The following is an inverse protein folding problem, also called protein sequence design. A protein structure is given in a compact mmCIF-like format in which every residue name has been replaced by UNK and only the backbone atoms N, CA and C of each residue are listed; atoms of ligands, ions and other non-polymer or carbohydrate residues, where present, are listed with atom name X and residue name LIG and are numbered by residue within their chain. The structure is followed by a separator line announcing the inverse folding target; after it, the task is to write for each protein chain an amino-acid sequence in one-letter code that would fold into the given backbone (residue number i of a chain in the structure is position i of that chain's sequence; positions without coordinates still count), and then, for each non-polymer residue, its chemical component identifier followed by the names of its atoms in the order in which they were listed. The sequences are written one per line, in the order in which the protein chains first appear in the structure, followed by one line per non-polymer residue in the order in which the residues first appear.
data_IF_418497931718
#
_entry.id   IF_418497931718
#
_cell.length_a   1.000
_cell.length_b   1.000
_cell.length_c   1.000
_cell.angle_alpha   90.00
_cell.angle_beta   90.00
_cell.angle_gamma   90.00
#
_symmetry.space_group_name_H-M   'P 1'
#
loop_
_entity.id
_entity.type
_entity.pdbx_description
1 polymer ?
#
# COMPACT_ATOMS: atom_id res chain seq x y z
N UNK A 1 -9.92 12.18 -18.35
CA UNK A 1 -10.97 11.99 -17.51
C UNK A 1 -11.08 11.57 -16.15
N UNK A 2 -11.24 12.08 -15.00
CA UNK A 2 -11.28 12.51 -13.50
C UNK A 2 -11.47 10.54 -13.32
N UNK A 3 -10.86 9.42 -13.14
CA UNK A 3 -11.12 8.48 -12.49
C UNK A 3 -11.78 8.79 -11.23
N UNK A 4 -13.05 7.92 -11.05
CA UNK A 4 -13.18 7.80 -9.26
C UNK A 4 -12.28 6.88 -8.56
N UNK A 5 -11.43 7.35 -7.63
CA UNK A 5 -10.31 6.60 -7.07
C UNK A 5 -10.44 4.72 -6.83
N UNK A 6 -9.93 4.13 -7.18
CA UNK A 6 -10.08 2.56 -6.55
C UNK A 6 -9.55 2.56 -5.41
N UNK A 7 -10.20 1.90 -5.23
CA UNK A 7 -9.22 0.83 -3.33
C UNK A 7 -8.76 -0.42 -4.03
N UNK A 8 -7.71 -0.74 -3.04
CA UNK A 8 -6.45 -1.68 -3.67
C UNK A 8 -6.34 -2.69 -1.31
N UNK A 9 -5.98 -3.89 -1.66
CA UNK A 9 -5.16 -4.47 -0.54
C UNK A 9 -4.36 -4.97 -1.34
N UNK A 10 -2.95 -4.52 -1.13
CA UNK A 10 -1.74 -5.12 -0.95
C UNK A 10 -1.26 -6.10 -0.18
N UNK A 11 -0.66 -7.23 -0.78
CA UNK A 11 0.01 -8.41 0.16
C UNK A 11 1.51 -8.29 0.39
N UNK A 12 2.05 -8.32 1.58
CA UNK A 12 3.70 -8.01 1.84
C UNK A 12 3.79 -8.26 3.49
N UNK A 13 5.27 -8.56 3.51
CA UNK A 13 5.56 -9.01 5.23
C UNK A 13 5.34 -7.48 6.14
N UNK A 14 4.84 -7.55 7.09
CA UNK A 14 5.41 -6.12 8.16
C UNK A 14 6.45 -5.06 8.25
N UNK A 15 7.48 -6.06 8.12
CA UNK A 15 8.77 -5.58 7.68
C UNK A 15 8.91 -5.26 6.73
N UNK A 16 8.71 -4.98 5.14
CA UNK A 16 8.89 -4.86 3.96
C UNK A 16 7.46 -3.42 3.64
N UNK A 17 6.49 -3.47 4.37
CA UNK A 17 5.34 -2.76 4.26
C UNK A 17 6.08 -1.32 5.41
N UNK A 18 6.94 -1.90 6.87
CA UNK A 18 7.65 -0.69 7.43
C UNK A 18 8.84 -0.24 6.78
N UNK A 19 9.58 -0.44 5.77
CA UNK A 19 10.66 -0.46 5.05
C UNK A 19 9.97 0.97 4.01
N UNK A 20 8.99 0.26 3.09
CA UNK A 20 8.59 1.20 2.37
C UNK A 20 7.29 2.12 2.74
N UNK A 21 6.73 1.68 3.77
CA UNK A 21 6.29 3.57 4.56
C UNK A 21 7.51 4.37 4.99
N UNK A 22 8.48 3.92 5.52
CA UNK A 22 9.63 4.49 5.86
C UNK A 22 9.86 5.67 4.66
N UNK A 23 9.98 5.00 3.74
CA UNK A 23 10.47 5.30 2.27
C UNK A 23 9.23 5.75 1.27
N UNK A 24 8.47 6.26 1.52
CA UNK A 24 7.35 6.56 0.27
C UNK A 24 7.36 5.78 -0.66
N UNK A 25 6.92 4.67 -0.82
CA UNK A 25 6.85 3.84 -1.58
C UNK A 25 5.94 1.97 -1.05
N UNK A 26 4.85 1.61 -2.23
CA UNK A 26 4.81 0.45 -2.09
C UNK A 26 5.84 -0.57 -3.33
N UNK A 27 6.05 -1.78 -3.11
CA UNK A 27 6.16 -2.66 -3.66
C UNK A 27 5.49 -4.29 -3.40
N UNK A 28 5.29 -4.81 -4.50
CA UNK A 28 4.33 -5.89 -4.50
C UNK A 28 4.42 -7.43 -5.22
N UNK A 29 4.32 -8.69 -5.28
CA UNK A 29 4.45 -9.43 -6.04
C UNK A 29 5.74 -10.07 -6.31
N UNK A 30 6.48 -9.57 -5.74
CA UNK A 30 8.64 -9.70 -5.99
C UNK A 30 8.86 -8.83 -6.32
N UNK A 31 8.17 -7.79 -6.80
CA UNK A 31 9.06 -6.63 -7.29
C UNK A 31 8.54 -6.33 -8.83
N UNK A 32 7.33 -7.33 -9.15
CA UNK A 32 6.30 -7.50 -10.69
C UNK A 32 5.91 -6.16 -10.84
N UNK A 33 6.50 -4.96 -12.11
CA UNK A 33 5.38 -4.10 -12.63
C UNK A 33 4.28 -4.11 -13.07
N UNK A 34 4.09 -5.49 -13.33
CA UNK A 34 2.32 -5.70 -13.74
C UNK A 34 1.51 -5.04 -12.99
N UNK A 35 1.57 -5.59 -11.47
CA UNK A 35 0.37 -5.44 -10.69
C UNK A 35 0.24 -3.85 -10.35
N UNK A 36 1.74 -3.18 -10.28
CA UNK A 36 1.98 -1.81 -9.89
C UNK A 36 1.11 -0.85 -11.10
N UNK A 37 1.63 -1.23 -11.93
CA UNK A 37 0.41 -0.25 -13.51
C UNK A 37 -0.86 -0.54 -13.28
N UNK A 38 -1.68 -1.66 -12.50
CA UNK A 38 -2.99 -1.12 -12.53
C UNK A 38 -3.55 -0.65 -11.50
N UNK A 39 -2.74 0.51 -10.27
CA UNK A 39 -2.57 1.47 -10.13
C UNK A 39 -2.97 2.23 -10.74
N UNK A 40 -3.53 3.47 -10.13
CA UNK A 40 -3.70 4.63 -10.47
C UNK A 40 -3.14 6.29 -9.69
N UNK A 41 -2.85 7.24 -9.93
CA UNK A 41 -2.44 8.42 -9.02
C UNK A 41 -4.40 8.88 -8.19
N UNK A 42 -4.46 8.82 -7.34
CA UNK A 42 -5.15 8.67 -6.18
C UNK A 42 -5.96 7.82 -5.85
N UNK A 43 -5.43 6.24 -6.20
CA UNK A 43 -6.34 5.55 -5.83
C UNK A 43 -5.89 5.16 -4.24
N UNK A 44 -6.60 4.89 -3.27
CA UNK A 44 -6.23 4.29 -2.29
C UNK A 44 -5.33 3.01 -2.29
N UNK A 45 -4.63 2.97 -1.08
CA UNK A 45 -3.75 1.24 -1.11
C UNK A 45 -3.93 1.39 0.68
N UNK A 46 -4.36 0.02 0.79
CA UNK A 46 -4.16 -0.32 1.98
C UNK A 46 -3.07 -1.71 1.86
N UNK A 47 -2.09 -1.99 3.07
CA UNK A 47 -1.44 -3.50 3.14
C UNK A 47 -2.09 -4.50 3.78
N UNK A 48 -1.83 -5.61 3.92
CA UNK A 48 -2.65 -6.27 4.49
C UNK A 48 -1.22 -7.32 4.54
N UNK A 49 -0.73 -7.54 5.75
CA UNK A 49 0.63 -8.72 6.09
C UNK A 49 0.22 -10.07 6.90
N UNK A 50 0.14 -11.05 6.41
CA UNK A 50 0.03 -12.55 6.91
C UNK A 50 0.68 -12.92 7.62
N UNK A 51 1.89 -12.39 8.01
CA UNK A 51 2.91 -12.48 8.46
C UNK A 51 4.06 -11.24 9.02
N UNK A 52 4.99 -11.02 10.12
CA UNK A 52 6.15 -10.32 10.44
C UNK A 52 6.90 -9.78 9.49
N UNK A 53 7.71 -11.47 9.31
CA UNK A 53 8.91 -11.50 8.48
C UNK A 53 8.63 -12.16 7.11
N UNK A 54 8.91 -12.07 5.57
CA UNK A 54 8.91 -12.76 4.77
C UNK A 54 9.53 -14.57 4.91
N UNK A 55 8.36 -15.18 4.54
CA UNK A 55 8.66 -16.76 4.69
C UNK A 55 8.33 -17.04 5.99
N UNK A 56 7.64 -16.21 7.10
CA UNK A 56 7.48 -16.79 8.05
C UNK A 56 5.77 -16.82 8.32
N UNK A 57 5.39 -18.32 9.48
CA UNK A 57 4.24 -18.43 9.81
C UNK A 57 3.74 -18.17 11.14
N UNK A 58 4.29 -16.88 11.67
CA UNK A 58 4.01 -16.07 12.73
C UNK A 58 2.64 -15.84 12.67
N UNK A 59 1.21 -15.96 11.86
CA UNK A 59 0.20 -15.96 12.04
C UNK A 59 -0.24 -14.20 12.47
N UNK A 60 0.62 -13.44 12.30
CA UNK A 60 0.50 -11.79 12.01
C UNK A 60 -0.61 -11.65 11.79
N UNK A 61 -1.65 -11.58 10.79
CA UNK A 61 -2.80 -10.97 10.25
C UNK A 61 -3.12 -9.87 10.31
N UNK A 62 -2.28 -8.73 9.88
CA UNK A 62 -2.68 -7.39 10.38
C UNK A 62 -2.42 -6.05 9.48
N UNK A 63 -3.60 -5.47 9.27
CA UNK A 63 -3.76 -4.27 8.17
C UNK A 63 -2.41 -3.23 8.74
N UNK A 64 -1.24 -2.86 7.88
CA UNK A 64 0.02 -2.63 8.28
C UNK A 64 0.30 -0.92 7.39
N UNK A 65 -0.37 -0.88 6.94
CA UNK A 65 -0.06 0.74 6.19
C UNK A 65 -1.44 1.12 4.96
N UNK A 66 -1.66 2.23 5.29
CA UNK A 66 -2.79 2.63 4.49
C UNK A 66 -2.31 3.91 3.89
N UNK A 67 -2.52 4.38 2.49
CA UNK A 67 -2.27 5.38 2.01
C UNK A 67 -2.98 5.56 0.20
N UNK A 68 -2.70 7.18 -0.25
CA UNK A 68 -2.74 6.98 -1.69
C UNK A 68 -1.68 7.04 -2.76
N UNK A 69 -2.02 6.72 -3.79
CA UNK A 69 -0.86 6.95 -4.50
C UNK A 69 -0.87 7.55 -5.81
N UNK A 70 0.75 8.26 -5.55
CA UNK A 70 1.03 9.61 -5.89
C UNK A 70 1.20 9.69 -7.13
N UNK A 71 1.23 10.80 -7.87
CA UNK A 71 1.14 10.97 -9.45
C UNK A 71 2.48 10.80 -9.82
N UNK A 72 3.15 9.42 -9.72
CA UNK A 72 4.18 8.69 -10.00
C UNK A 72 3.93 7.25 -10.84
N UNK A 73 4.53 7.23 -12.15
CA UNK A 73 4.83 6.05 -13.20
C UNK A 73 5.09 5.43 -11.78
N UNK A 74 5.47 3.58 -11.98
CA UNK A 74 6.18 2.28 -11.40
C UNK A 74 7.50 2.76 -12.38
N UNK A 75 8.51 2.58 -11.59
CA UNK A 75 9.42 2.75 -11.40
C UNK A 75 10.48 1.59 -11.11
N UNK A 76 11.76 1.29 -11.91
CA UNK A 76 11.89 -0.01 -11.09
C UNK A 76 13.51 0.57 -10.53
N UNK A 77 13.93 0.24 -9.34
CA UNK A 77 14.94 0.79 -7.95
C UNK A 77 15.99 -0.58 -8.36
N UNK A 78 17.41 -0.20 -8.24
CA UNK A 78 18.50 -1.38 -8.39
C UNK A 78 18.53 -1.08 -6.78
N UNK A 79 18.87 -1.67 -6.38
CA UNK A 79 18.64 -2.65 -4.51
C UNK A 79 20.49 -2.87 -4.40
N UNK A 80 21.14 -3.22 -5.81
CA UNK A 80 22.00 -3.49 -5.51
C UNK A 80 22.22 -5.29 -5.32
N UNK A 81 23.29 -6.07 -6.23
CA UNK A 81 23.31 -7.63 -5.83
C UNK A 81 22.29 -8.00 -6.84
N UNK A 82 22.33 -7.69 -8.38
CA UNK A 82 20.95 -7.97 -9.36
C UNK A 82 20.08 -7.64 -9.15
N UNK A 83 19.18 -7.43 -7.76
CA UNK A 83 18.02 -7.35 -8.07
C UNK A 83 17.26 -5.65 -8.39
N UNK A 84 16.37 -5.80 -8.96
CA UNK A 84 15.86 -4.62 -9.55
C UNK A 84 14.27 -4.51 -9.39
N UNK A 85 13.68 -4.52 -8.83
CA UNK A 85 11.99 -4.40 -8.05
C UNK A 85 11.65 -3.20 -8.51
N UNK A 86 10.53 -3.46 -8.79
CA UNK A 86 9.49 -2.14 -9.32
C UNK A 86 8.61 -1.54 -7.96
N UNK A 87 8.57 -0.19 -8.07
CA UNK A 87 8.20 0.78 -7.12
C UNK A 87 7.05 1.14 -7.49
N UNK A 88 5.86 2.11 -6.42
CA UNK A 88 5.65 3.37 -6.47
C UNK A 88 5.11 4.25 -5.74
N UNK A 89 5.11 5.16 -5.59
CA UNK A 89 4.86 6.29 -4.70
C UNK A 89 3.32 6.44 -4.10
N UNK A 90 3.55 6.45 -2.64
CA UNK A 90 2.57 6.42 -1.90
C UNK A 90 2.64 7.85 -1.26
N UNK A 91 1.86 8.42 -0.77
CA UNK A 91 1.18 9.29 0.30
C UNK A 91 1.26 8.20 1.41
N UNK A 92 1.61 7.52 2.14
CA UNK A 92 1.08 7.14 3.70
C UNK A 92 0.68 8.23 4.49
N UNK A 93 -0.66 7.57 5.01
CA UNK A 93 -1.28 8.05 6.11
C UNK A 93 -0.80 7.70 7.36
N UNK A 94 -0.62 8.66 8.53
CA UNK A 94 -0.86 7.84 10.08
C UNK A 94 -1.66 6.89 10.42
N UNK A 95 -1.27 5.53 10.67
CA UNK A 95 -2.13 4.45 10.93
C UNK A 95 -1.35 3.78 12.03
N UNK A 96 -2.59 3.27 12.54
CA UNK A 96 -2.44 1.99 13.69
C UNK A 96 -2.03 0.57 13.28
N UNK A 97 -1.33 -0.15 13.47
CA UNK A 97 -1.23 -1.50 12.92
C UNK A 97 -2.17 -2.43 13.76
N UNK A 98 -3.27 -2.64 12.60
CA UNK A 98 -4.36 -3.60 13.60
C UNK A 98 -4.98 -4.92 12.72
N UNK A 99 -4.58 -5.71 13.66
CA UNK A 99 -5.40 -7.12 12.93
C UNK A 99 -6.66 -7.41 12.44
N UNK A 100 -6.48 -7.83 11.04
CA UNK A 100 -7.81 -7.63 10.65
C UNK A 100 -9.04 -9.23 11.05
N UNK A 101 -8.79 -9.97 11.85
CA UNK A 101 -9.57 -10.78 12.34
C UNK A 101 -11.37 -9.95 12.89
N UNK A 102 -10.95 -8.76 13.90
CA UNK A 102 -12.31 -8.18 14.04
C UNK A 102 -13.40 -7.91 12.68
N UNK A 103 -12.45 -7.34 11.69
CA UNK A 103 -13.51 -6.85 10.80
C UNK A 103 -14.25 -7.64 9.82
N UNK A 104 -12.80 -9.11 9.61
CA UNK A 104 -13.66 -10.06 8.39
C UNK A 104 -15.05 -10.25 8.75
N UNK A 105 -16.00 -10.50 9.61
CA UNK A 105 -17.12 -10.20 9.26
C UNK A 105 -18.23 -9.25 8.60
N UNK A 106 -17.39 -8.15 8.74
CA UNK A 106 -18.15 -6.89 7.98
C UNK A 106 -17.16 -6.32 6.30
N UNK A 107 -16.29 -7.17 6.34
CA UNK A 107 -15.85 -6.92 4.77
C UNK A 107 -16.54 -7.57 3.77
N UNK A 108 -16.53 -6.88 2.79
CA UNK A 108 -17.57 -7.68 1.32
C UNK A 108 -16.51 -8.43 1.00
N UNK A 109 -14.93 -8.68 1.10
CA UNK A 109 -14.99 -9.91 0.22
C UNK A 109 -14.34 -10.67 1.36
N UNK A 110 -14.70 -10.94 2.80
CA UNK A 110 -14.24 -11.65 3.73
C UNK A 110 -15.72 -12.20 4.19
N UNK A 111 -16.91 -11.51 4.34
CA UNK A 111 -17.80 -11.91 4.82
C UNK A 111 -18.83 -12.89 3.79
N UNK A 112 -18.68 -14.26 5.25
CA UNK A 112 -19.74 -15.35 4.14
C UNK A 112 -18.54 -16.30 3.50
N UNK A 113 -17.06 -16.23 3.44
CA UNK A 113 -16.64 -16.63 2.35
C UNK A 113 -15.44 -17.70 3.68
N UNK A 114 -15.50 -18.66 3.90
CA UNK A 114 -14.31 -19.76 4.58
C UNK A 114 -12.89 -19.22 3.84
N UNK A 115 -12.78 -19.45 3.00
CA UNK A 115 -11.31 -19.14 2.01
C UNK A 115 -11.17 -17.71 1.27
N UNK A 116 -11.08 -16.80 1.91
CA UNK A 116 -11.04 -15.61 1.91
C UNK A 116 -9.68 -15.10 1.21
N UNK A 117 -8.78 -15.97 2.33
CA UNK A 117 -7.45 -15.62 1.93
C UNK A 117 -6.98 -15.70 0.93
N UNK A 118 -7.65 -16.70 -0.03
CA UNK A 118 -7.20 -17.19 -1.23
C UNK A 118 -7.64 -16.04 -2.23
N UNK A 119 -8.06 -14.99 -2.28
CA UNK A 119 -7.93 -13.76 -3.10
C UNK A 119 -6.83 -13.26 -2.93
N UNK A 120 -6.15 -13.17 -1.70
CA UNK A 120 -4.86 -12.57 -1.29
C UNK A 120 -3.81 -13.21 -2.41
N UNK A 121 -3.46 -14.47 -2.52
CA UNK A 121 -2.74 -15.49 -3.11
C UNK A 121 -2.10 -14.20 -4.09
N UNK A 122 -2.37 -13.95 -4.72
CA UNK A 122 -2.19 -13.28 -5.87
C UNK A 122 -1.20 -11.44 -5.92
N UNK A 123 -1.32 -11.27 -4.75
CA UNK A 123 -0.51 -10.38 -3.80
C UNK A 123 -0.71 -8.99 -3.87
N UNK A 124 -2.08 -8.76 -4.99
CA UNK A 124 -3.01 -7.60 -5.14
C UNK A 124 -4.47 -7.61 -5.48
N UNK A 125 -5.12 -6.92 -4.49
CA UNK A 125 -6.51 -7.28 -4.37
C UNK A 125 -7.29 -5.99 -4.56
N UNK A 126 -8.35 -5.75 -5.87
CA UNK A 126 -8.95 -4.43 -5.88
C UNK A 126 -10.23 -5.29 -4.30
N UNK A 127 -10.74 -3.57 -3.61
CA UNK A 127 -11.90 -4.03 -2.92
C UNK A 127 -12.63 -2.57 -2.92
N UNK A 128 -14.01 -2.97 -2.46
CA UNK A 128 -14.89 -2.16 -2.46
C UNK A 128 -14.34 -0.82 -1.51
N UNK A 129 -15.07 -0.17 -1.90
CA UNK A 129 -15.29 1.33 -1.30
C UNK A 129 -15.22 1.12 0.34
N UNK A 130 -16.49 0.81 0.84
CA UNK A 130 -17.05 0.26 1.72
C UNK A 130 -16.32 -0.23 2.64
N UNK A 131 -15.50 -1.47 1.69
CA UNK A 131 -14.32 -2.33 2.80
C UNK A 131 -13.20 -1.38 3.31
N UNK A 132 -12.10 -0.67 2.14
CA UNK A 132 -11.19 0.76 2.71
C UNK A 132 -11.99 1.20 3.33
N UNK A 133 -13.21 1.77 4.03
CA UNK A 133 -13.46 3.11 4.53
C UNK A 133 -13.43 1.87 6.49
N UNK A 134 -13.80 0.65 6.26
CA UNK A 134 -13.71 0.04 7.51
C UNK A 134 -12.69 0.09 7.66
N UNK A 135 -11.77 -0.49 6.73
CA UNK A 135 -9.61 -0.57 7.11
C UNK A 135 -9.49 0.87 7.73
N UNK A 136 -9.69 1.94 6.95
CA UNK A 136 -9.28 3.11 7.30
C UNK A 136 -9.90 3.48 9.06
N UNK A 137 -11.51 3.42 9.15
CA UNK A 137 -11.49 3.49 10.80
C UNK A 137 -10.81 2.52 11.43
N UNK A 138 -10.68 1.40 11.12
CA UNK A 138 -10.50 0.46 11.85
C UNK A 138 -8.71 0.58 12.30
N UNK A 139 -8.04 1.53 11.91
CA UNK A 139 -6.79 1.59 11.41
C UNK A 139 -6.46 3.01 12.01
N UNK A 140 -7.27 3.67 12.58
CA UNK A 140 -7.47 5.26 13.35
C UNK A 140 -6.51 6.23 12.37
N UNK A 141 -7.02 5.73 11.16
CA UNK A 141 -6.34 6.90 10.26
C UNK A 141 -6.16 8.40 10.21
N UNK A 142 -5.60 9.37 10.40
CA UNK A 142 -4.73 10.51 10.39
C UNK A 142 -4.57 10.88 8.96
N UNK A 143 -4.84 12.01 7.85
CA UNK A 143 -4.66 11.93 6.15
C UNK A 143 -3.21 12.68 7.55
N UNK A 144 -1.47 12.55 6.81
CA UNK A 144 -0.95 13.14 6.59
C UNK A 144 -0.72 14.14 5.50
N UNK A 145 -1.00 15.89 5.98
CA UNK A 145 -0.88 16.94 4.87
C UNK A 145 0.56 16.57 4.31
N UNK A 146 0.32 16.75 3.02
CA UNK A 146 1.93 16.39 2.46
C UNK A 146 2.57 17.57 2.94
N UNK A 147 4.03 18.01 3.63
CA UNK A 147 4.51 19.20 3.58
C UNK A 147 4.73 19.46 2.08
N UNK A 148 4.45 20.86 1.78
CA UNK A 148 4.72 21.33 0.43
C UNK A 148 6.33 21.19 0.65
N UNK A 149 6.98 20.68 -0.34
CA UNK A 149 8.32 20.29 -0.21
C UNK A 149 8.48 21.83 -1.66
N UNK A 150 8.85 23.19 -1.01
CA UNK A 150 9.34 24.57 -1.48
C UNK A 150 10.50 23.90 -2.51
N UNK A 151 10.86 23.61 -4.03
CA UNK A 151 11.55 23.51 -4.74
C UNK A 151 12.84 24.99 -4.48
N UNK A 152 13.92 24.54 -3.74
CA UNK A 152 14.93 25.81 -4.09
C UNK A 152 14.95 25.82 -5.31
N UNK A 153 14.57 27.14 -5.94
CA UNK A 153 14.59 27.86 -7.26
C UNK A 153 16.14 27.85 -7.42
N UNK A 154 16.60 27.42 -8.43
CA UNK A 154 18.05 27.94 -9.03
C UNK A 154 17.82 29.13 -9.99
N UNK A 155 18.79 30.32 -8.64
CA UNK A 155 18.40 31.50 -9.07
C UNK A 155 19.52 31.24 -10.40
N UNK A 156 19.34 31.90 -11.35
CA UNK A 156 20.08 32.14 -12.36
C UNK A 156 20.63 33.36 -12.20
N UNK A 157 21.92 33.92 -11.70
CA UNK A 157 22.66 35.15 -11.87
C UNK A 157 23.02 35.35 -13.54
N UNK A 158 22.80 36.61 -14.14
CA UNK A 158 23.33 37.30 -14.96
C UNK A 158 24.62 37.87 -14.05
N UNK A 159 25.59 38.22 -15.31
CA UNK A 159 27.00 38.98 -14.89
C UNK A 159 26.27 40.45 -15.70
#
# INVERSE_FOLDING_TARGET
MPHSPSNWLAVASAEHVRLGRAQGFMQVCHGKAAPLRRLRPGDRVAYYSPSTRMGSKDGLQALTALGVVRETAPYAFDMGGGFVPYRRDVAWWSAHETPIAPLLPALDFTAGRKNWGYALRFGLLQISARDMDLIAAAMSVARVRDPVLEHPGHGLQPA
#
